data_IF_108271117717
#
_entry.id   IF_108271117717
#
_cell.length_a   1.000
_cell.length_b   1.000
_cell.length_c   1.000
_cell.angle_alpha   90.00
_cell.angle_beta   90.00
_cell.angle_gamma   90.00
#
_symmetry.space_group_name_H-M   'P 1'
#
loop_
_entity.id
_entity.type
_entity.pdbx_description
1 polymer ?
#
# COMPACT_ATOMS: atom_id res chain seq x y z
N UNK A 1 1.81 -18.14 31.10
CA UNK A 1 0.91 -18.33 30.36
C UNK A 1 1.66 -17.82 28.42
N UNK A 2 0.85 -18.79 27.69
CA UNK A 2 1.70 -18.49 26.19
C UNK A 2 1.17 -16.97 25.81
N UNK A 3 1.86 -15.55 25.97
CA UNK A 3 1.51 -14.86 24.98
C UNK A 3 1.90 -14.89 23.93
N UNK A 4 -0.05 -14.49 23.32
CA UNK A 4 -0.26 -14.74 21.90
C UNK A 4 -1.18 -13.44 21.41
N UNK A 5 -0.45 -13.16 20.24
CA UNK A 5 -1.25 -11.88 19.47
C UNK A 5 -1.92 -12.55 17.97
N UNK A 6 -2.78 -12.24 18.31
CA UNK A 6 -3.41 -12.25 16.25
C UNK A 6 -2.75 -11.22 15.14
N UNK A 7 -2.07 -11.65 14.57
CA UNK A 7 -1.24 -10.56 13.54
C UNK A 7 -2.37 -10.26 12.48
N UNK A 8 -3.18 -10.93 12.46
CA UNK A 8 -4.19 -11.11 11.33
C UNK A 8 -5.30 -9.75 11.40
N UNK A 9 -5.32 -9.57 12.92
CA UNK A 9 -6.06 -8.53 13.38
C UNK A 9 -5.89 -7.20 12.81
N UNK A 10 -4.69 -6.77 12.48
CA UNK A 10 -4.36 -5.88 11.76
C UNK A 10 -4.86 -5.60 10.16
N UNK A 11 -5.12 -7.11 9.25
CA UNK A 11 -5.40 -7.10 7.99
C UNK A 11 -7.14 -7.28 8.08
N UNK A 12 -7.89 -7.08 9.44
CA UNK A 12 -9.47 -7.11 9.63
C UNK A 12 -10.13 -6.92 8.82
N UNK A 13 -10.10 -4.94 8.96
CA UNK A 13 -10.84 -4.06 8.02
C UNK A 13 -10.64 -3.81 6.73
N UNK A 14 -9.46 -4.13 6.30
CA UNK A 14 -9.03 -4.42 4.78
C UNK A 14 -9.25 -5.65 4.18
N UNK A 15 -9.44 -6.88 4.95
CA UNK A 15 -10.15 -8.01 4.14
C UNK A 15 -11.52 -7.86 4.08
N UNK A 16 -12.32 -7.28 4.78
CA UNK A 16 -13.76 -6.60 4.96
C UNK A 16 -13.42 -5.73 3.51
N UNK A 17 -13.12 -5.18 3.34
CA UNK A 17 -13.46 -4.11 2.32
C UNK A 17 -13.09 -5.51 1.08
N UNK A 18 -12.28 -5.49 0.73
CA UNK A 18 -11.42 -6.37 0.00
C UNK A 18 -12.14 -7.36 -0.40
N UNK A 19 -13.27 -7.97 0.35
CA UNK A 19 -14.58 -8.84 0.47
C UNK A 19 -15.40 -8.04 -0.44
N UNK A 20 -16.00 -7.17 0.03
CA UNK A 20 -16.90 -5.90 -0.13
C UNK A 20 -17.08 -5.49 -1.72
N UNK A 21 -15.63 -5.63 -2.04
CA UNK A 21 -14.87 -4.98 -3.92
C UNK A 21 -15.00 -6.18 -4.46
N UNK A 22 -15.21 -7.49 -4.35
CA UNK A 22 -15.10 -8.67 -4.94
C UNK A 22 -13.78 -8.90 -5.11
N UNK A 23 -12.64 -8.40 -4.49
CA UNK A 23 -11.54 -8.76 -4.61
C UNK A 23 -10.61 -9.77 -3.69
N UNK A 24 -11.66 -10.36 -2.71
CA UNK A 24 -11.18 -11.56 -2.11
C UNK A 24 -12.05 -12.81 -2.43
N UNK A 25 -11.59 -14.33 -1.82
CA UNK A 25 -12.25 -15.77 -2.12
C UNK A 25 -13.28 -15.61 -0.53
N UNK A 26 -14.82 -15.68 -1.02
CA UNK A 26 -15.66 -16.35 -0.22
C UNK A 26 -16.24 -18.14 -0.35
N UNK A 27 -15.88 -18.59 0.56
CA UNK A 27 -16.20 -20.02 0.18
C UNK A 27 -17.56 -20.64 -0.12
N UNK A 28 -17.97 -21.43 -1.30
CA UNK A 28 -19.15 -21.78 -1.43
C UNK A 28 -20.41 -20.72 -1.47
N UNK A 29 -20.06 -19.61 -1.91
CA UNK A 29 -21.49 -18.74 -2.54
C UNK A 29 -20.90 -18.26 -4.06
N UNK A 30 -22.63 -19.28 -4.21
CA UNK A 30 -22.85 -18.62 -5.81
C UNK A 30 -23.38 -17.43 -6.29
N UNK A 31 -23.62 -16.77 -5.25
CA UNK A 31 -24.07 -15.42 -5.46
C UNK A 31 -22.98 -14.08 -5.40
N UNK A 32 -21.88 -14.45 -4.73
CA UNK A 32 -20.70 -13.85 -4.33
C UNK A 32 -19.54 -13.87 -5.47
N UNK A 33 -19.87 -14.77 -6.33
CA UNK A 33 -19.03 -14.91 -7.65
C UNK A 33 -19.60 -14.12 -8.57
N UNK A 34 -21.41 -13.90 -8.83
CA UNK A 34 -21.82 -12.79 -9.57
C UNK A 34 -21.61 -11.73 -8.93
N UNK A 35 -21.49 -11.11 -7.92
CA UNK A 35 -21.31 -10.03 -7.56
C UNK A 35 -20.20 -9.46 -8.09
N UNK A 36 -19.22 -10.96 -7.81
CA UNK A 36 -17.81 -10.46 -8.35
C UNK A 36 -17.83 -10.08 -9.93
N UNK A 37 -18.41 -10.99 -10.39
CA UNK A 37 -17.98 -10.48 -12.10
C UNK A 37 -18.79 -9.11 -12.30
N UNK A 38 -19.95 -8.72 -11.78
CA UNK A 38 -20.57 -7.49 -12.02
C UNK A 38 -19.59 -6.11 -11.08
N UNK A 39 -19.13 -6.39 -10.35
CA UNK A 39 -18.42 -5.01 -9.79
C UNK A 39 -16.87 -5.02 -10.79
N UNK A 40 -16.46 -6.28 -11.03
CA UNK A 40 -15.57 -6.21 -11.83
C UNK A 40 -15.89 -5.69 -13.31
N UNK A 41 -16.94 -6.06 -13.80
CA UNK A 41 -17.69 -5.49 -15.19
C UNK A 41 -17.38 -3.97 -15.06
N UNK A 42 -18.36 -3.43 -13.85
CA UNK A 42 -18.38 -2.18 -13.56
C UNK A 42 -17.30 -1.33 -14.00
N UNK A 43 -16.41 -2.05 -13.05
CA UNK A 43 -14.69 -0.82 -13.34
C UNK A 43 -14.72 -1.22 -14.76
N UNK A 44 -14.65 -2.11 -15.46
CA UNK A 44 -14.00 -2.11 -16.95
C UNK A 44 -14.49 -1.27 -18.01
N UNK A 45 -16.30 -1.17 -17.18
CA UNK A 45 -16.76 -0.31 -17.99
C UNK A 45 -16.93 0.62 -18.18
N UNK A 46 -16.31 1.34 -16.79
CA UNK A 46 -16.28 2.60 -16.38
C UNK A 46 -15.10 2.95 -17.19
N UNK A 47 -14.29 2.50 -16.86
CA UNK A 47 -12.58 3.13 -17.58
C UNK A 47 -12.58 2.84 -19.01
N UNK A 48 -13.16 1.61 -19.71
CA UNK A 48 -13.14 1.76 -20.89
C UNK A 48 -14.28 2.98 -21.96
N UNK A 49 -15.14 3.25 -21.27
CA UNK A 49 -16.25 4.14 -21.54
C UNK A 49 -15.39 5.87 -20.93
N UNK A 50 -14.65 5.98 -20.14
CA UNK A 50 -13.81 7.09 -20.05
C UNK A 50 -12.33 7.11 -21.28
N UNK A 51 -11.80 5.80 -21.81
CA UNK A 51 -11.06 5.78 -22.40
C UNK A 51 -11.78 6.63 -23.90
N UNK A 52 -12.77 6.16 -23.89
CA UNK A 52 -13.84 6.06 -25.48
C UNK A 52 -13.75 7.95 -25.72
N UNK A 53 -14.30 8.48 -24.36
CA UNK A 53 -14.38 9.78 -24.31
C UNK A 53 -13.73 10.41 -24.65
N UNK A 54 -12.51 10.16 -24.12
CA UNK A 54 -11.42 10.70 -23.96
C UNK A 54 -10.87 10.57 -25.63
N UNK A 55 -10.74 9.39 -26.43
CA UNK A 55 -10.07 9.46 -27.82
C UNK A 55 -11.20 10.07 -28.30
N UNK A 56 -12.67 10.15 -28.75
CA UNK A 56 -13.31 10.79 -29.36
C UNK A 56 -13.07 12.44 -29.15
N UNK A 57 -12.87 12.84 -28.07
CA UNK A 57 -12.78 14.36 -28.36
C UNK A 57 -11.24 14.79 -28.08
N UNK A 58 -10.18 13.83 -28.28
CA UNK A 58 -8.94 14.32 -28.55
C UNK A 58 -9.00 15.92 -29.57
N UNK A 59 -8.43 16.60 -29.11
CA UNK A 59 -9.18 18.12 -30.17
C UNK A 59 -9.91 19.05 -29.44
N UNK A 60 -11.08 18.98 -28.73
CA UNK A 60 -11.62 20.13 -27.63
C UNK A 60 -11.26 20.24 -26.24
N UNK A 61 -11.38 21.72 -26.08
CA UNK A 61 -10.54 22.16 -25.15
C UNK A 61 -11.81 21.26 -22.93
N UNK A 62 -12.42 20.59 -23.45
CA UNK A 62 -13.42 19.55 -22.54
C UNK A 62 -12.84 18.10 -21.88
N UNK A 63 -12.14 18.08 -22.72
CA UNK A 63 -11.44 16.76 -22.44
C UNK A 63 -10.00 17.12 -21.24
N UNK A 64 -9.42 18.32 -21.39
CA UNK A 64 -8.33 18.53 -19.88
C UNK A 64 -9.17 18.13 -18.97
N UNK A 65 -10.19 18.95 -18.71
CA UNK A 65 -11.11 18.18 -17.34
C UNK A 65 -11.30 17.21 -16.66
N UNK A 66 -10.62 16.07 -17.78
CA UNK A 66 -11.01 14.66 -17.32
C UNK A 66 -10.08 13.87 -17.79
N UNK A 67 -8.95 14.28 -18.52
CA UNK A 67 -7.84 13.58 -19.28
C UNK A 67 -6.63 13.41 -17.80
N UNK A 68 -7.04 13.83 -17.07
CA UNK A 68 -5.89 13.56 -15.37
C UNK A 68 -6.49 12.19 -14.64
N UNK A 69 -7.75 12.10 -14.58
CA UNK A 69 -8.18 11.12 -13.96
C UNK A 69 -8.30 9.61 -14.79
N UNK A 70 -7.80 9.81 -15.90
CA UNK A 70 -8.16 8.31 -17.25
C UNK A 70 -6.49 7.71 -16.36
N UNK A 71 -5.53 7.99 -15.99
CA UNK A 71 -4.69 6.70 -15.37
C UNK A 71 -4.69 6.27 -14.34
N UNK A 72 -5.29 6.79 -13.14
CA UNK A 72 -6.20 6.52 -12.32
C UNK A 72 -7.09 5.43 -12.50
N UNK A 73 -8.42 5.55 -13.20
CA UNK A 73 -9.47 4.42 -13.77
C UNK A 73 -8.85 2.97 -13.85
N UNK A 74 -7.47 2.92 -14.72
CA UNK A 74 -6.40 2.43 -15.48
C UNK A 74 -6.32 1.76 -14.46
N UNK A 75 -5.41 2.24 -13.44
CA UNK A 75 -4.21 1.64 -12.57
C UNK A 75 -5.45 0.75 -11.38
N UNK A 76 -6.60 0.90 -10.72
CA UNK A 76 -7.69 0.57 -10.29
C UNK A 76 -8.07 -1.06 -11.34
N UNK A 77 -8.23 -0.95 -12.35
CA UNK A 77 -8.40 -2.32 -12.89
C UNK A 77 -7.58 -2.79 -13.06
N UNK A 78 -6.41 -2.76 -13.45
CA UNK A 78 -5.30 -3.47 -13.73
C UNK A 78 -4.42 -4.17 -12.31
N UNK A 79 -4.77 -2.81 -11.17
CA UNK A 79 -4.10 -3.49 -9.83
C UNK A 79 -5.00 -4.76 -9.37
N UNK A 80 -6.05 -4.46 -9.57
CA UNK A 80 -7.79 -5.42 -9.76
C UNK A 80 -7.17 -6.51 -10.35
N UNK A 81 -6.69 -6.73 -11.37
CA UNK A 81 -6.70 -7.99 -11.91
C UNK A 81 -5.30 -8.98 -11.53
N UNK A 82 -4.18 -8.31 -11.44
CA UNK A 82 -3.12 -8.30 -11.07
C UNK A 82 -2.78 -8.63 -9.52
N UNK A 83 -3.68 -8.14 -8.20
CA UNK A 83 -3.89 -8.62 -7.01
C UNK A 83 -4.32 -10.06 -7.11
N UNK A 84 -5.42 -9.93 -7.89
CA UNK A 84 -6.30 -11.55 -8.65
C UNK A 84 -5.37 -12.71 -8.69
N UNK A 85 -4.43 -12.18 -9.66
CA UNK A 85 -3.52 -13.24 -10.61
C UNK A 85 -2.61 -13.59 -8.92
N UNK A 86 -2.00 -12.94 -8.70
CA UNK A 86 -1.05 -13.42 -7.16
C UNK A 86 -1.90 -13.50 -6.16
N UNK A 87 -2.98 -13.84 -6.39
CA UNK A 87 -3.99 -14.15 -4.70
C UNK A 87 -3.19 -15.32 -4.09
N UNK A 88 -2.87 -16.30 -4.59
CA UNK A 88 -2.17 -17.12 -3.55
C UNK A 88 -1.10 -17.34 -3.01
N UNK A 89 -0.31 -16.22 -3.40
CA UNK A 89 1.15 -15.62 -2.78
C UNK A 89 0.12 -14.85 -1.92
N UNK A 90 -0.29 -13.59 -2.14
CA UNK A 90 -0.85 -13.09 -0.80
C UNK A 90 -1.75 -13.73 0.20
N UNK A 91 -2.40 -15.22 0.21
CA UNK A 91 -3.09 -15.96 0.74
C UNK A 91 -1.61 -16.69 1.68
N UNK A 92 -0.76 -16.95 0.81
CA UNK A 92 -0.10 -17.73 1.84
C UNK A 92 1.17 -16.54 2.55
N UNK A 93 1.25 -15.50 2.23
CA UNK A 93 1.86 -14.26 3.07
C UNK A 93 1.36 -14.12 4.08
N UNK A 94 -0.25 -14.84 4.66
CA UNK A 94 -0.79 -14.67 5.35
C UNK A 94 -1.08 -15.17 6.27
N UNK A 95 -0.96 -16.61 5.80
CA UNK A 95 -0.51 -17.80 6.42
C UNK A 95 0.94 -17.80 7.03
N UNK A 96 2.00 -17.02 6.26
CA UNK A 96 3.25 -17.36 7.22
C UNK A 96 3.39 -15.99 8.20
N UNK A 97 1.68 -15.23 8.68
CA UNK A 97 2.30 -14.26 9.97
C UNK A 97 1.49 -15.60 11.04
N UNK A 98 0.83 -16.19 10.74
CA UNK A 98 0.69 -17.59 12.14
C UNK A 98 1.90 -18.14 12.51
N UNK A 99 2.70 -18.56 11.39
CA UNK A 99 3.65 -19.31 12.14
C UNK A 99 4.66 -19.08 13.49
N UNK A 100 5.21 -19.80 14.24
CA UNK A 100 5.16 -19.54 15.70
C UNK A 100 6.22 -18.88 15.99
N UNK A 101 7.35 -18.28 14.81
CA UNK A 101 8.12 -17.21 15.44
C UNK A 101 7.91 -16.16 15.01
N UNK A 102 6.74 -16.14 14.78
CA UNK A 102 6.36 -14.06 15.13
C UNK A 102 5.62 -13.88 16.09
N UNK A 103 5.33 -15.12 17.35
CA UNK A 103 5.15 -14.66 18.26
C UNK A 103 5.55 -14.43 19.52
N UNK A 104 4.96 -13.19 20.06
CA UNK A 104 6.43 -12.51 20.96
C UNK A 104 6.93 -13.57 22.37
N UNK A 105 7.53 -13.52 22.93
CA UNK A 105 8.24 -13.95 23.96
C UNK A 105 8.38 -13.52 25.23
N UNK A 106 8.08 -12.07 25.59
CA UNK A 106 7.88 -11.07 26.21
C UNK A 106 6.52 -10.02 26.59
N UNK A 107 6.59 -9.25 27.60
CA UNK A 107 5.62 -8.32 27.20
C UNK A 107 5.85 -7.40 26.41
N UNK A 108 7.65 -6.65 26.42
CA UNK A 108 7.80 -5.83 25.33
C UNK A 108 7.62 -5.80 24.04
N UNK A 109 7.49 -7.25 23.36
CA UNK A 109 7.04 -7.62 22.87
C UNK A 109 5.90 -7.70 21.77
N UNK A 110 5.25 -8.12 23.19
CA UNK A 110 3.16 -8.08 23.25
C UNK A 110 3.32 -6.68 22.84
N UNK A 111 3.19 -5.32 23.38
CA UNK A 111 3.30 -4.31 22.98
C UNK A 111 3.75 -3.96 21.65
N UNK A 112 5.05 -4.10 21.09
CA UNK A 112 5.32 -3.90 19.82
C UNK A 112 4.32 -4.38 18.57
N UNK A 113 3.84 -5.42 19.22
CA UNK A 113 2.46 -6.28 17.90
C UNK A 113 1.38 -5.67 18.24
N UNK A 114 1.00 -5.22 19.33
CA UNK A 114 -0.44 -4.53 19.44
C UNK A 114 -0.11 -3.17 18.78
N UNK A 115 0.74 -2.38 19.51
CA UNK A 115 1.10 -1.05 18.51
C UNK A 115 1.21 -1.12 17.08
N UNK A 116 1.95 -2.33 16.67
CA UNK A 116 1.95 -2.24 15.28
C UNK A 116 0.17 -2.68 14.42
N UNK A 117 -0.62 -3.70 15.44
CA UNK A 117 -1.94 -3.44 14.91
C UNK A 117 -2.84 -2.06 14.98
N UNK A 118 -2.90 -1.70 15.94
CA UNK A 118 -3.20 -0.14 16.34
C UNK A 118 -2.50 0.72 15.08
N UNK A 119 -1.29 1.05 14.74
CA UNK A 119 -0.97 1.65 13.77
C UNK A 119 -1.45 0.84 11.98
N UNK A 120 -1.70 0.00 11.78
CA UNK A 120 -2.24 -0.97 10.79
C UNK A 120 -3.80 -0.41 10.69
N UNK A 121 -4.65 -0.43 11.54
CA UNK A 121 -5.95 0.38 11.46
C UNK A 121 -6.21 1.93 11.36
N UNK A 122 -4.83 2.41 12.33
CA UNK A 122 -4.70 4.49 11.61
C UNK A 122 -4.18 4.56 10.28
N UNK A 123 -3.66 3.76 9.72
CA UNK A 123 -3.26 3.69 8.23
C UNK A 123 -4.18 4.05 7.69
N UNK A 124 -5.24 2.47 7.90
CA UNK A 124 -6.43 2.25 7.16
C UNK A 124 -7.74 3.13 7.30
N UNK A 125 -8.18 3.93 8.55
CA UNK A 125 -8.84 4.98 8.41
C UNK A 125 -8.73 6.09 8.16
N UNK A 126 -7.15 6.31 7.77
CA UNK A 126 -6.76 8.00 7.15
C UNK A 126 -7.17 7.52 5.99
N UNK A 127 -6.51 6.62 5.33
CA UNK A 127 -6.24 6.74 4.23
C UNK A 127 -8.21 6.71 3.82
N UNK A 128 -8.35 5.75 4.11
CA UNK A 128 -10.29 5.83 3.88
C UNK A 128 -11.01 6.95 4.02
N UNK A 129 -10.40 7.47 4.85
CA UNK A 129 -11.31 9.05 5.33
C UNK A 129 -11.21 10.37 4.06
N UNK A 130 -9.40 10.48 3.91
CA UNK A 130 -9.23 11.06 2.49
C UNK A 130 -9.61 10.73 1.86
N UNK A 131 -10.03 9.68 1.12
CA UNK A 131 -10.63 8.91 -0.31
C UNK A 131 -11.97 9.28 -0.30
N UNK A 132 -12.95 9.03 1.01
CA UNK A 132 -13.80 9.01 1.40
C UNK A 132 -14.38 10.72 0.74
N UNK A 133 -13.51 11.90 1.33
CA UNK A 133 -13.84 13.56 1.43
C UNK A 133 -13.82 13.64 -0.17
N UNK A 134 -12.94 12.69 -0.91
CA UNK A 134 -12.66 13.12 -2.30
C UNK A 134 -13.72 12.31 -3.11
N UNK A 135 -14.54 11.39 -2.55
CA UNK A 135 -15.57 10.92 -3.54
C UNK A 135 -16.62 11.59 -3.12
N UNK A 136 -17.10 12.00 -1.87
CA UNK A 136 -18.31 13.05 -1.67
C UNK A 136 -18.50 14.27 -2.01
N UNK A 137 -17.18 14.86 -2.45
CA UNK A 137 -17.08 15.79 -3.47
C UNK A 137 -17.20 15.45 -4.55
N UNK A 138 -17.05 14.39 -5.04
CA UNK A 138 -17.14 14.43 -6.48
C UNK A 138 -18.35 13.80 -6.65
N UNK A 139 -19.06 13.17 -5.97
CA UNK A 139 -20.77 12.87 -6.19
C UNK A 139 -21.25 14.66 -5.90
N UNK A 140 -21.27 15.29 -5.51
CA UNK A 140 -21.95 16.41 -4.84
C UNK A 140 -21.76 17.78 -5.37
N UNK A 141 -20.85 17.78 -6.09
CA UNK A 141 -20.73 19.23 -7.12
C UNK A 141 -21.31 19.19 -8.08
N UNK A 142 -21.73 18.36 -8.80
CA UNK A 142 -22.22 18.25 -9.78
C UNK A 142 -23.81 18.24 -9.95
N UNK A 143 -24.06 18.18 -8.43
CA UNK A 143 -25.56 18.64 -8.22
C UNK A 143 -26.05 19.61 -7.99
N UNK A 144 -24.67 20.87 -7.33
CA UNK A 144 -24.81 21.89 -7.23
C UNK A 144 -24.78 23.00 -8.53
N UNK A 145 -24.48 22.52 -9.08
CA UNK A 145 -24.49 22.80 -10.62
C UNK A 145 -25.70 23.08 -11.43
N UNK A 146 -26.57 24.34 -11.68
CA UNK A 146 -27.62 24.33 -12.98
C UNK A 146 -27.67 23.25 -14.17
N UNK A 147 -27.84 22.25 -14.32
CA UNK A 147 -28.16 21.86 -15.33
C UNK A 147 -28.02 19.77 -15.11
N UNK A 148 -28.16 19.42 -16.17
CA UNK A 148 -28.17 17.91 -15.84
C UNK A 148 -26.43 17.05 -15.87
N UNK A 149 -25.66 17.04 -15.07
CA UNK A 149 -24.43 17.05 -15.11
C UNK A 149 -23.95 15.46 -14.49
N UNK A 150 -22.97 14.61 -15.08
CA UNK A 150 -22.92 13.64 -14.69
C UNK A 150 -21.38 13.81 -13.96
N UNK A 151 -20.94 13.29 -12.33
CA UNK A 151 -19.92 13.19 -11.81
C UNK A 151 -18.37 13.60 -12.60
N UNK A 152 -18.54 12.80 -13.43
CA UNK A 152 -17.17 12.35 -14.42
C UNK A 152 -17.67 12.37 -16.33
N UNK A 153 -17.21 12.70 -17.03
CA UNK A 153 -17.66 12.78 -18.45
C UNK A 153 -17.17 11.54 -19.38
N UNK A 154 -18.10 10.99 -19.26
CA UNK A 154 -17.95 9.62 -20.28
C UNK A 154 -19.16 9.17 -21.22
N UNK A 155 -18.46 8.58 -22.65
CA UNK A 155 -19.02 8.38 -23.66
C UNK A 155 -19.90 7.04 -23.49
N UNK A 156 -21.85 7.71 -23.26
CA UNK A 156 -22.42 7.05 -23.27
C UNK A 156 -23.33 6.91 -25.08
N UNK A 157 -23.65 5.60 -24.62
CA UNK A 157 -24.43 5.15 -26.48
C UNK A 157 -25.69 6.07 -26.46
N UNK A 158 -26.76 6.79 -25.81
CA UNK A 158 -27.68 6.80 -26.19
C UNK A 158 -27.82 7.82 -25.33
N UNK A 159 -29.01 9.04 -25.37
CA UNK A 159 -29.03 10.10 -25.19
C UNK A 159 -29.40 9.41 -23.32
N UNK A 160 -28.66 10.38 -22.66
CA UNK A 160 -29.46 10.48 -21.20
C UNK A 160 -30.31 11.80 -20.50
N UNK A 161 -30.00 12.63 -21.08
CA UNK A 161 -30.99 13.58 -21.38
C UNK A 161 -32.36 13.86 -20.25
N UNK A 162 -32.84 12.06 -20.80
CA UNK A 162 -34.32 11.94 -20.46
C UNK A 162 -34.17 11.66 -18.55
N UNK A 163 -35.41 12.51 -17.91
CA UNK A 163 -35.72 12.38 -16.38
C UNK A 163 -35.35 11.16 -15.99
N UNK A 164 -35.75 10.61 -16.14
CA UNK A 164 -35.81 8.62 -15.57
C UNK A 164 -34.43 8.18 -15.83
N UNK A 165 -34.06 8.28 -16.73
CA UNK A 165 -32.36 7.79 -17.67
C UNK A 165 -31.69 8.64 -16.76
N UNK A 166 -31.29 10.05 -16.55
CA UNK A 166 -30.64 10.44 -16.22
C UNK A 166 -30.23 10.21 -14.31
N UNK A 167 -31.78 10.22 -14.17
CA UNK A 167 -31.30 9.63 -12.48
C UNK A 167 -30.99 8.20 -12.30
N UNK A 168 -31.13 7.15 -13.00
CA UNK A 168 -31.14 5.65 -12.93
C UNK A 168 -29.08 5.92 -13.01
N UNK A 169 -28.86 6.47 -14.27
CA UNK A 169 -27.42 6.14 -14.71
C UNK A 169 -26.66 7.36 -13.52
N UNK A 170 -27.04 8.24 -12.97
CA UNK A 170 -26.31 9.18 -11.60
C UNK A 170 -26.23 7.91 -11.02
N UNK A 171 -26.94 7.50 -10.30
CA UNK A 171 -27.15 6.25 -9.56
C UNK A 171 -26.26 5.05 -9.69
N UNK A 172 -26.12 4.52 -10.75
CA UNK A 172 -25.35 3.67 -11.60
C UNK A 172 -23.94 4.28 -11.20
N UNK A 173 -23.60 5.21 -11.78
CA UNK A 173 -22.54 6.10 -11.47
C UNK A 173 -21.85 6.08 -10.57
N UNK A 174 -22.37 6.78 -9.12
CA UNK A 174 -22.34 6.40 -7.97
C UNK A 174 -21.18 5.41 -7.40
N UNK A 175 -22.46 4.03 -7.81
CA UNK A 175 -21.49 3.06 -7.54
C UNK A 175 -20.82 2.56 -8.09
N UNK A 176 -20.01 3.04 -9.38
CA UNK A 176 -18.89 2.95 -10.46
C UNK A 176 -17.65 3.63 -9.45
N UNK A 177 -18.02 4.66 -8.88
CA UNK A 177 -17.22 5.48 -8.76
C UNK A 177 -16.38 4.94 -7.42
N UNK A 178 -17.91 4.84 -6.03
CA UNK A 178 -17.56 4.13 -4.82
C UNK A 178 -16.67 2.27 -4.98
N UNK A 179 -17.03 1.59 -5.83
CA UNK A 179 -16.29 0.88 -6.25
C UNK A 179 -14.71 0.99 -6.02
N UNK A 180 -14.71 1.84 -7.58
CA UNK A 180 -13.17 2.13 -7.55
C UNK A 180 -12.55 2.89 -6.72
N UNK A 181 -12.67 3.73 -5.84
CA UNK A 181 -12.21 4.41 -4.28
C UNK A 181 -12.50 3.45 -3.40
N UNK A 182 -13.31 2.30 -3.42
CA UNK A 182 -12.86 1.37 -2.29
C UNK A 182 -11.97 -0.05 -2.63
N UNK A 183 -12.19 -0.27 -4.30
CA UNK A 183 -10.53 -1.08 -4.46
C UNK A 183 -9.34 -0.30 -4.26
N UNK A 184 -9.69 0.32 -4.36
CA UNK A 184 -7.93 1.15 -4.29
C UNK A 184 -7.52 1.48 -2.85
N UNK A 185 -8.52 2.26 -2.23
CA UNK A 185 -8.26 1.97 -0.32
C UNK A 185 -7.88 0.45 -0.16
N UNK A 186 -8.90 -0.57 -0.70
CA UNK A 186 -8.38 -1.75 -0.32
C UNK A 186 -7.08 -2.52 -0.94
N UNK A 187 -6.65 -1.90 -1.87
CA UNK A 187 -4.92 -2.54 -2.40
C UNK A 187 -3.92 -1.67 -1.70
N UNK A 188 -4.41 -0.28 -1.44
CA UNK A 188 -2.95 -0.45 -0.60
C UNK A 188 -3.14 0.02 0.11
N UNK A 189 -3.74 -0.20 1.29
CA UNK A 189 -3.80 -0.27 2.34
C UNK A 189 -3.57 -1.26 2.87
N UNK A 190 -3.78 -2.70 2.11
CA UNK A 190 -3.11 -3.98 2.16
C UNK A 190 -1.60 -3.79 2.51
N UNK A 191 -0.79 -3.18 1.27
CA UNK A 191 0.59 -3.77 1.23
C UNK A 191 1.84 -2.33 1.74
N UNK A 192 0.99 -1.63 2.66
CA UNK A 192 1.10 -0.37 3.87
C UNK A 192 0.70 -1.37 5.01
N UNK A 193 0.12 -2.72 5.61
CA UNK A 193 -0.10 -3.43 6.69
C UNK A 193 0.80 -3.96 6.74
N UNK A 194 1.09 -4.95 5.67
CA UNK A 194 1.93 -5.54 5.36
C UNK A 194 3.34 -5.60 6.11
N UNK A 195 3.92 -4.29 5.29
CA UNK A 195 5.02 -3.69 5.49
C UNK A 195 4.95 -2.65 6.83
N UNK A 196 3.84 -2.23 8.00
CA UNK A 196 4.01 -1.90 9.38
C UNK A 196 4.16 -3.91 9.73
N UNK A 197 3.86 -4.43 9.72
CA UNK A 197 3.72 -6.20 10.09
C UNK A 197 5.07 -6.70 9.97
N UNK A 198 5.70 -6.65 8.62
CA UNK A 198 7.10 -6.53 8.32
C UNK A 198 8.09 -5.87 9.51
N UNK A 199 7.67 -4.38 9.22
CA UNK A 199 8.74 -3.77 10.35
C UNK A 199 8.77 -4.08 12.05
N UNK A 200 7.34 -4.35 12.37
CA UNK A 200 7.25 -4.62 14.12
C UNK A 200 8.14 -6.07 13.96
N UNK A 201 8.06 -6.64 13.04
CA UNK A 201 8.90 -8.09 13.66
C UNK A 201 10.29 -7.97 13.76
N UNK A 202 10.80 -6.95 12.51
CA UNK A 202 12.16 -6.42 12.84
C UNK A 202 12.60 -5.95 13.98
N UNK A 203 11.74 -5.07 14.63
CA UNK A 203 11.13 -4.35 15.91
C UNK A 203 11.57 -5.75 17.21
N UNK A 204 10.47 -6.94 17.29
CA UNK A 204 10.37 -7.79 17.89
C UNK A 204 11.73 -8.56 18.19
N UNK A 205 12.33 -8.70 16.89
CA UNK A 205 13.93 -9.32 16.55
C UNK A 205 14.81 -8.46 17.19
N UNK A 206 14.45 -7.49 16.83
CA UNK A 206 16.26 -6.36 17.62
C UNK A 206 15.92 -6.89 19.04
N UNK A 207 14.72 -6.73 19.72
CA UNK A 207 14.47 -7.06 21.63
C UNK A 207 14.70 -8.55 21.72
N UNK A 208 14.60 -9.13 21.06
CA UNK A 208 15.18 -10.46 21.49
C UNK A 208 16.69 -10.64 21.15
N UNK A 209 17.49 -10.05 20.22
CA UNK A 209 18.65 -10.22 19.91
C UNK A 209 19.47 -9.41 21.25
N UNK A 210 18.99 -8.43 21.50
CA UNK A 210 19.33 -7.21 22.74
C UNK A 210 19.43 -8.24 23.93
N UNK A 211 18.11 -8.96 24.33
CA UNK A 211 17.90 -9.56 25.34
C UNK A 211 18.09 -11.02 25.01
N UNK A 212 18.86 -11.35 24.71
CA UNK A 212 19.45 -12.94 24.52
C UNK A 212 20.07 -12.97 25.69
N UNK A 213 20.33 -12.90 26.42
CA UNK A 213 20.84 -12.99 27.84
C UNK A 213 19.71 -13.44 28.74
N UNK A 214 18.86 -12.28 28.88
CA UNK A 214 17.61 -12.42 29.95
C UNK A 214 16.66 -13.31 29.09
N UNK A 215 16.79 -13.18 27.89
CA UNK A 215 15.77 -14.53 27.45
C UNK A 215 15.91 -16.18 27.74
N UNK A 216 17.36 -16.53 27.69
CA UNK A 216 18.07 -17.58 28.00
C UNK A 216 17.77 -18.03 29.93
N UNK A 217 17.90 -16.89 30.98
CA UNK A 217 17.70 -16.92 31.91
C UNK A 217 15.77 -17.34 32.33
N UNK A 218 14.78 -17.19 31.98
CA UNK A 218 13.35 -17.18 31.92
C UNK A 218 13.40 -18.67 32.48
N UNK A 219 12.99 -18.68 33.37
CA UNK A 219 12.27 -19.98 34.34
C UNK A 219 13.81 -20.71 35.39
N UNK A 220 15.00 -20.01 35.32
CA UNK A 220 15.84 -20.78 36.22
C UNK A 220 16.98 -19.83 36.58
N UNK A 221 16.23 -19.39 38.14
CA UNK A 221 17.23 -19.51 39.26
C UNK A 221 18.62 -20.11 39.67
N UNK A 222 20.04 -19.66 39.49
CA UNK A 222 21.07 -20.47 40.14
C UNK A 222 21.15 -21.49 39.33
N UNK A 223 21.76 -21.75 37.80
CA UNK A 223 21.94 -22.69 36.91
C UNK A 223 23.98 -22.42 36.68
N UNK A 224 24.66 -23.55 36.09
CA UNK A 224 25.74 -23.05 35.67
C UNK A 224 25.83 -22.64 34.70
N UNK A 225 27.02 -21.37 34.25
CA UNK A 225 27.37 -20.92 33.14
C UNK A 225 27.37 -21.32 32.55
N UNK A 226 28.06 -22.63 31.84
CA UNK A 226 27.66 -23.34 30.90
C UNK A 226 26.68 -23.96 30.25
N UNK A 227 25.24 -23.80 30.82
CA UNK A 227 23.95 -23.89 30.62
C UNK A 227 23.28 -22.80 30.33
N UNK A 228 23.77 -21.91 30.63
CA UNK A 228 23.49 -20.27 30.22
C UNK A 228 23.40 -20.20 28.48
N UNK A 229 24.84 -20.45 28.52
CA UNK A 229 25.56 -20.29 27.44
C UNK A 229 24.90 -21.58 26.73
N UNK A 230 24.73 -22.36 26.28
CA UNK A 230 23.80 -23.18 25.66
C UNK A 230 22.55 -22.82 25.46
N UNK A 231 21.46 -22.11 26.58
CA UNK A 231 20.70 -21.45 26.08
C UNK A 231 20.80 -20.12 25.30
N UNK A 232 21.73 -19.60 25.35
CA UNK A 232 22.17 -18.09 24.67
C UNK A 232 21.91 -18.77 23.42
N UNK A 233 23.05 -19.66 23.36
CA UNK A 233 22.87 -20.41 21.68
C UNK A 233 21.33 -20.48 21.21
N UNK A 234 20.88 -21.22 21.86
CA UNK A 234 19.14 -22.01 21.40
C UNK A 234 18.29 -20.86 21.19
N UNK A 235 19.13 -19.96 21.78
CA UNK A 235 17.86 -18.19 21.57
C UNK A 235 18.39 -17.47 19.96
N UNK A 236 19.72 -17.67 20.11
CA UNK A 236 20.34 -16.82 18.91
C UNK A 236 19.69 -18.06 17.66
N UNK A 237 19.63 -19.18 17.36
CA UNK A 237 19.15 -20.22 16.57
C UNK A 237 17.73 -20.11 16.00
N UNK A 238 17.20 -19.41 17.36
CA UNK A 238 15.59 -19.11 17.28
C UNK A 238 15.67 -17.62 16.33
N UNK A 239 16.77 -16.53 16.97
CA UNK A 239 16.48 -15.41 16.04
C UNK A 239 17.08 -15.56 14.55
N UNK A 240 17.80 -16.40 14.56
CA UNK A 240 17.95 -16.61 13.09
C UNK A 240 16.75 -17.40 12.19
N UNK A 241 15.84 -18.39 12.93
CA UNK A 241 14.78 -18.60 12.00
C UNK A 241 14.09 -17.47 12.06
N UNK A 242 14.14 -16.43 12.94
CA UNK A 242 12.63 -15.79 13.26
C UNK A 242 13.00 -15.06 11.89
N UNK A 243 14.62 -14.42 11.86
CA UNK A 243 14.87 -13.79 10.46
C UNK A 243 14.46 -13.87 9.04
N UNK A 244 15.11 -15.62 9.34
CA UNK A 244 14.79 -16.29 7.83
C UNK A 244 13.32 -16.28 7.42
N UNK A 245 12.33 -16.41 8.51
CA UNK A 245 10.97 -16.30 8.10
C UNK A 245 10.42 -14.79 7.85
N UNK A 246 10.80 -13.65 8.46
CA UNK A 246 10.79 -12.05 8.39
C UNK A 246 10.81 -12.17 6.62
N UNK A 247 12.51 -12.76 6.46
CA UNK A 247 12.87 -12.56 5.23
C UNK A 247 11.92 -12.94 4.23
N UNK A 248 11.35 -14.17 4.42
CA UNK A 248 10.67 -14.95 3.51
C UNK A 248 9.23 -14.38 3.45
N UNK A 249 8.31 -14.02 4.03
CA UNK A 249 7.47 -13.14 4.02
C UNK A 249 7.57 -11.27 3.04
N UNK A 250 8.40 -11.26 3.47
CA UNK A 250 8.85 -9.92 2.95
C UNK A 250 9.34 -10.08 1.59
N UNK A 251 9.82 -11.21 1.11
CA UNK A 251 9.62 -12.10 -0.30
C UNK A 251 8.64 -12.59 -1.15
N UNK A 252 7.50 -12.68 -0.35
CA UNK A 252 6.19 -12.98 -0.88
C UNK A 252 5.59 -12.01 -1.17
N UNK A 253 5.45 -10.92 -0.08
CA UNK A 253 5.01 -9.32 -0.44
C UNK A 253 5.33 -8.95 -1.59
N UNK A 254 6.79 -9.10 -1.56
CA UNK A 254 7.56 -8.21 -2.74
C UNK A 254 7.32 -8.98 -4.37
N UNK A 255 7.05 -10.20 -4.40
CA UNK A 255 6.77 -11.11 -5.38
C UNK A 255 5.18 -11.02 -5.80
N UNK A 256 4.64 -10.32 -4.81
CA UNK A 256 3.24 -10.38 -5.07
C UNK A 256 2.74 -9.11 -5.10
N UNK A 257 3.60 -8.17 -5.01
CA UNK A 257 3.10 -6.63 -5.39
C UNK A 257 4.26 -6.17 -6.41
N UNK A 258 5.46 -6.52 -6.74
CA UNK A 258 6.05 -6.08 -7.71
C UNK A 258 5.62 -5.15 -9.38
N UNK A 259 4.40 -6.46 -9.79
CA UNK A 259 3.49 -5.65 -10.89
C UNK A 259 2.61 -4.85 -11.13
N UNK A 260 2.18 -5.13 -9.31
CA UNK A 260 0.89 -3.69 -9.10
C UNK A 260 1.87 -2.06 -8.72
N UNK A 261 3.21 -2.34 -7.71
CA UNK A 261 3.69 -1.12 -8.05
C UNK A 261 4.23 -0.76 -9.11
N UNK A 262 4.54 -1.04 -9.93
CA UNK A 262 5.01 -0.83 -11.53
C UNK A 262 3.86 -0.24 -12.36
N UNK A 263 2.77 -0.49 -12.33
CA UNK A 263 1.36 0.14 -12.54
C UNK A 263 1.45 1.00 -11.64
N UNK A 264 1.56 1.02 -10.45
CA UNK A 264 1.37 2.60 -9.51
C UNK A 264 2.03 3.40 -9.88
N UNK A 265 3.32 3.43 -9.85
CA UNK A 265 4.18 4.78 -9.76
C UNK A 265 4.12 5.07 -11.43
N UNK A 266 3.81 3.95 -12.58
CA UNK A 266 3.72 4.94 -13.66
C UNK A 266 2.67 5.50 -13.71
N UNK A 267 0.96 5.24 -13.27
CA UNK A 267 -0.09 5.78 -13.13
C UNK A 267 -0.14 7.01 -12.10
N UNK A 268 0.57 6.62 -11.21
CA UNK A 268 0.66 7.91 -10.20
C UNK A 268 1.19 8.97 -11.23
N UNK A 269 3.37 8.67 -11.48
CA UNK A 269 3.63 9.69 -12.17
C UNK A 269 2.51 10.49 -13.24
N UNK A 270 2.08 9.74 -14.45
CA UNK A 270 0.87 10.38 -15.08
C UNK A 270 -0.19 11.27 -14.86
N UNK A 271 -0.43 11.03 -13.49
CA UNK A 271 -1.59 11.38 -12.52
C UNK A 271 -0.93 12.85 -12.42
N UNK A 272 0.02 12.58 -11.76
CA UNK A 272 0.59 14.03 -10.70
C UNK A 272 1.57 15.27 -12.07
N UNK A 273 1.38 14.33 -13.13
CA UNK A 273 2.16 15.48 -14.21
C UNK A 273 0.67 16.09 -15.05
N UNK A 274 -0.39 15.05 -15.17
CA UNK A 274 -1.19 15.87 -15.82
C UNK A 274 -2.35 16.78 -15.20
N UNK A 275 -2.37 16.56 -13.91
CA UNK A 275 -3.28 16.99 -12.91
C UNK A 275 -2.77 18.45 -12.61
N UNK A 276 -1.18 18.50 -12.48
CA UNK A 276 -0.65 19.34 -12.13
C UNK A 276 -0.59 20.57 -13.47
N UNK A 277 -0.72 20.04 -14.46
CA UNK A 277 -1.02 20.76 -16.01
C UNK A 277 -1.98 20.99 -16.04
N UNK A 278 -3.19 20.83 -15.31
CA UNK A 278 -4.65 21.14 -15.16
C UNK A 278 -5.01 22.36 -14.22
N UNK A 279 -4.09 21.74 -12.97
CA UNK A 279 -3.80 23.10 -11.97
C UNK A 279 -3.66 24.37 -12.46
N UNK A 280 -2.30 24.54 -13.79
CA UNK A 280 -2.13 25.49 -14.05
C UNK A 280 -3.12 26.00 -15.15
N UNK A 281 -3.80 25.14 -15.77
CA UNK A 281 -4.83 26.08 -16.44
C UNK A 281 -6.14 26.53 -16.23
N UNK A 282 -6.31 25.98 -14.92
CA UNK A 282 -7.31 26.32 -13.86
C UNK A 282 -7.43 27.27 -13.55
N UNK A 283 -9.18 28.24 -13.33
CA UNK A 283 -8.85 29.76 -12.58
C UNK A 283 -8.52 29.29 -11.02
N UNK A 284 -7.84 29.96 -10.82
CA UNK A 284 -7.94 30.17 -8.45
C UNK A 284 -8.75 30.18 -8.21
N UNK A 285 -9.01 29.20 -7.49
CA UNK A 285 -10.06 29.48 -6.42
C UNK A 285 -11.50 28.92 -6.64
N UNK A 286 -11.43 28.59 -8.20
CA UNK A 286 -12.89 28.04 -9.08
C UNK A 286 -13.25 26.68 -8.29
N UNK A 287 -14.24 26.35 -7.87
CA UNK A 287 -14.48 24.50 -7.75
C UNK A 287 -14.01 23.80 -8.18
N UNK A 288 -13.84 24.15 -10.04
CA UNK A 288 -12.98 22.93 -10.42
C UNK A 288 -11.08 22.80 -9.90
N UNK A 289 -11.02 23.71 -9.73
CA UNK A 289 -8.92 24.20 -8.85
C UNK A 289 -9.18 23.37 -7.47
N UNK A 290 -10.28 23.56 -6.54
CA UNK A 290 -10.26 22.54 -5.37
C UNK A 290 -10.52 21.19 -5.68
N UNK A 291 -10.97 20.64 -6.83
CA UNK A 291 -11.02 19.53 -7.02
C UNK A 291 -9.79 18.68 -7.45
N UNK A 292 -9.19 19.95 -8.53
CA UNK A 292 -7.69 19.34 -8.93
C UNK A 292 -6.94 19.28 -8.06
N UNK A 293 -6.88 20.14 -7.33
CA UNK A 293 -5.76 20.26 -6.48
C UNK A 293 -5.69 19.01 -5.16
N UNK A 294 -7.04 18.91 -4.50
CA UNK A 294 -7.35 17.52 -4.15
C UNK A 294 -7.14 16.23 -4.50
N UNK A 295 -7.64 16.57 -5.55
CA UNK A 295 -7.28 15.05 -6.78
C UNK A 295 -5.22 14.98 -6.52
N UNK A 296 -4.75 16.37 -6.86
CA UNK A 296 -3.35 16.24 -6.66
C UNK A 296 -2.53 15.49 -5.52
N UNK A 297 -2.57 16.11 -3.90
CA UNK A 297 -2.94 15.49 -2.90
C UNK A 297 -3.12 13.96 -2.65
N UNK A 298 -4.18 13.75 -3.29
CA UNK A 298 -4.90 12.23 -3.01
C UNK A 298 -3.27 11.16 -4.12
N UNK A 299 -3.12 11.34 -5.51
CA UNK A 299 -2.28 10.88 -5.69
C UNK A 299 -1.27 11.23 -5.80
N UNK A 300 -0.61 12.05 -4.38
CA UNK A 300 0.89 12.17 -4.16
C UNK A 300 0.81 11.35 -2.86
N UNK A 301 -0.28 11.24 -2.11
CA UNK A 301 -0.13 10.24 -0.81
C UNK A 301 -0.09 8.93 -0.85
N UNK A 302 -0.70 8.33 -2.34
CA UNK A 302 -0.71 7.19 -2.81
C UNK A 302 0.50 6.34 -2.65
N UNK A 303 1.11 7.40 -3.74
CA UNK A 303 2.86 6.65 -3.84
C UNK A 303 3.80 6.89 -2.43
N UNK A 304 3.18 7.92 -1.56
CA UNK A 304 3.66 8.23 -0.17
C UNK A 304 3.77 7.09 0.64
N UNK A 305 2.71 7.07 0.66
CA UNK A 305 1.83 5.82 1.63
C UNK A 305 3.34 4.32 1.38
N UNK A 306 3.02 3.96 0.13
CA UNK A 306 3.93 3.03 -0.62
C UNK A 306 5.49 3.06 -0.09
N UNK A 307 5.81 4.33 -0.72
CA UNK A 307 7.48 4.71 -0.11
C UNK A 307 7.52 4.51 0.99
N UNK A 308 6.73 5.44 2.14
CA UNK A 308 6.97 5.46 3.59
C UNK A 308 7.12 4.31 4.13
N UNK A 309 5.91 3.42 4.01
CA UNK A 309 5.99 1.93 5.06
C UNK A 309 7.42 1.22 4.38
N UNK A 310 7.57 1.24 3.03
CA UNK A 310 8.84 0.61 2.64
C UNK A 310 9.80 0.77 3.02
N UNK A 311 10.23 2.23 3.13
CA UNK A 311 11.59 2.88 3.99
C UNK A 311 11.40 2.36 5.06
N UNK A 312 10.21 2.52 5.79
CA UNK A 312 10.48 2.09 7.42
C UNK A 312 10.50 0.31 7.87
N UNK A 313 10.25 -0.27 7.01
CA UNK A 313 10.92 -1.58 7.04
C UNK A 313 12.67 -1.55 6.59
N UNK A 314 13.22 -0.33 5.51
CA UNK A 314 14.80 -0.64 5.70
C UNK A 314 15.34 -0.12 6.96
N UNK A 315 14.44 1.09 7.68
CA UNK A 315 15.42 1.41 8.70
C UNK A 315 15.05 0.47 9.73
N UNK A 316 14.26 -0.28 10.49
CA UNK A 316 14.26 -0.81 10.97
C UNK A 316 14.96 -2.71 11.40
N UNK A 317 15.06 -3.24 9.70
CA UNK A 317 15.77 -3.90 9.59
C UNK A 317 17.22 -3.61 9.62
N UNK A 318 17.68 -2.14 9.55
CA UNK A 318 19.09 -1.92 9.41
C UNK A 318 19.43 -1.93 11.00
N UNK A 319 18.57 -1.50 12.26
CA UNK A 319 18.92 -1.59 13.33
C UNK A 319 19.18 -2.95 13.71
N UNK A 320 18.90 -4.53 13.01
CA UNK A 320 19.05 -5.38 13.55
C UNK A 320 20.73 -5.44 13.74
N UNK A 321 21.54 -4.88 12.79
CA UNK A 321 22.68 -5.28 12.79
C UNK A 321 23.36 -4.61 13.91
N UNK A 322 22.91 -3.50 14.53
CA UNK A 322 23.34 -2.62 15.59
C UNK A 322 23.31 -3.56 16.62
N UNK A 323 21.70 -4.54 17.07
CA UNK A 323 20.78 -4.68 18.06
C UNK A 323 22.24 -6.57 18.09
N UNK A 324 22.70 -7.08 17.09
CA UNK A 324 23.77 -7.68 17.67
C UNK A 324 25.31 -7.35 18.32
N UNK A 325 25.47 -5.83 18.20
CA UNK A 325 26.41 -5.30 19.28
C UNK A 325 26.63 -5.67 20.81
N UNK A 326 24.92 -5.57 20.71
CA UNK A 326 24.16 -4.64 21.69
C UNK A 326 23.84 -6.34 22.67
N UNK A 327 23.96 -7.29 22.41
CA UNK A 327 23.60 -8.53 22.80
C UNK A 327 24.25 -9.51 23.93
N UNK A 328 25.60 -8.46 24.64
CA UNK A 328 26.55 -8.56 25.20
C UNK A 328 27.17 -9.95 24.79
N UNK A 329 27.65 -9.41 23.44
CA UNK A 329 28.41 -10.99 22.99
C UNK A 329 29.44 -10.89 23.82
N UNK A 330 30.49 -10.13 24.48
CA UNK A 330 31.77 -10.04 24.58
C UNK A 330 32.07 -11.29 26.13
N UNK A 331 30.51 -11.59 26.78
CA UNK A 331 30.28 -12.51 28.21
C UNK A 331 29.95 -13.55 27.41
N UNK A 332 30.16 -14.55 26.48
CA UNK A 332 29.11 -15.63 25.71
C UNK A 332 30.30 -16.52 25.23
N UNK A 333 29.51 -17.90 25.19
CA UNK A 333 30.56 -19.35 24.53
C UNK A 333 31.59 -18.31 23.17
N UNK A 334 32.58 -19.25 23.09
CA UNK A 334 32.90 -19.21 21.58
C UNK A 334 31.94 -19.52 20.29
N UNK A 335 31.41 -20.40 20.71
CA UNK A 335 30.64 -20.83 19.77
C UNK A 335 29.54 -19.84 19.24
N UNK A 336 28.57 -19.18 20.15
CA UNK A 336 27.95 -18.10 19.71
C UNK A 336 28.47 -16.76 19.57
N UNK A 337 30.11 -16.30 19.68
CA UNK A 337 30.06 -15.87 19.16
C UNK A 337 30.82 -15.61 17.90
N UNK A 338 30.89 -17.03 17.46
CA UNK A 338 31.26 -17.47 16.02
C UNK A 338 29.99 -17.12 15.28
N UNK A 339 28.60 -18.02 15.78
CA UNK A 339 27.35 -18.00 15.11
C UNK A 339 26.58 -16.75 14.84
N UNK A 340 26.79 -15.34 16.15
CA UNK A 340 26.38 -14.38 16.12
C UNK A 340 27.47 -13.39 14.81
N UNK A 341 28.46 -13.72 14.56
CA UNK A 341 29.14 -13.18 13.73
C UNK A 341 29.09 -13.60 12.13
N UNK A 342 28.42 -14.72 12.11
CA UNK A 342 27.65 -15.34 11.11
C UNK A 342 26.42 -14.65 10.40
N UNK A 343 25.48 -14.03 11.59
CA UNK A 343 24.45 -13.67 11.60
C UNK A 343 24.34 -12.43 11.23
N UNK A 344 25.31 -11.54 11.87
CA UNK A 344 25.68 -9.77 11.66
C UNK A 344 26.23 -9.69 10.27
N UNK A 345 26.53 -11.01 9.48
CA UNK A 345 26.72 -10.79 8.21
C UNK A 345 25.80 -10.79 7.71
N UNK A 346 24.78 -11.85 7.73
CA UNK A 346 23.21 -11.74 7.34
C UNK A 346 22.32 -10.40 7.16
N UNK A 347 22.26 -10.00 8.42
CA UNK A 347 21.65 -8.61 8.79
C UNK A 347 21.98 -7.30 8.13
N UNK A 348 24.16 -7.07 7.73
CA UNK A 348 23.71 -6.06 7.57
C UNK A 348 22.99 -5.57 6.31
N UNK A 349 22.51 -6.90 5.42
CA UNK A 349 21.60 -6.37 4.20
C UNK A 349 20.45 -6.06 4.66
N UNK A 350 19.81 -4.42 4.87
CA UNK A 350 18.43 -4.53 5.17
C UNK A 350 17.49 -4.90 4.06
N UNK A 351 16.36 -5.30 4.69
CA UNK A 351 15.05 -5.81 4.20
C UNK A 351 15.13 -4.54 3.04
N UNK A 352 15.02 -4.55 2.06
CA UNK A 352 14.66 -3.89 0.72
C UNK A 352 13.61 -3.71 0.04
N UNK A 353 12.41 -3.57 -0.50
CA UNK A 353 11.73 -4.12 -1.41
C UNK A 353 12.03 -3.17 -2.88
N UNK A 354 11.70 -4.05 -4.04
CA UNK A 354 12.13 -3.82 -5.26
C UNK A 354 11.05 -3.94 -6.55
N UNK A 355 10.72 -2.78 -7.14
CA UNK A 355 10.02 -3.07 -7.81
C UNK A 355 10.82 -3.73 -9.00
N UNK A 356 10.08 -5.12 -9.87
CA UNK A 356 11.40 -5.91 -10.40
C UNK A 356 12.45 -6.23 -10.02
N UNK A 357 13.14 -6.08 -8.87
CA UNK A 357 14.45 -5.99 -8.56
C UNK A 357 15.69 -4.67 -9.22
N UNK A 358 14.47 -3.71 -9.91
CA UNK A 358 15.43 -2.74 -10.12
C UNK A 358 15.24 -1.43 -9.42
N UNK A 359 14.08 -1.09 -9.15
CA UNK A 359 14.10 0.19 -8.40
C UNK A 359 13.47 -0.25 -6.93
N UNK A 360 14.14 0.66 -6.38
CA UNK A 360 13.68 0.67 -4.67
C UNK A 360 12.64 1.36 -4.11
N UNK A 361 11.61 0.38 -3.63
CA UNK A 361 10.58 1.48 -3.18
C UNK A 361 10.47 1.91 -1.72
N UNK A 362 11.46 3.25 -1.94
CA UNK A 362 12.04 4.40 -0.66
C UNK A 362 11.44 5.35 -0.84
N UNK A 363 11.87 6.16 0.12
CA UNK A 363 11.94 7.78 0.56
C UNK A 363 12.45 8.44 -0.93
N UNK A 364 13.45 8.05 -1.26
CA UNK A 364 14.80 8.93 -2.31
C UNK A 364 13.97 8.56 -3.78
N UNK A 365 13.28 7.27 -3.74
CA UNK A 365 12.69 7.12 -5.64
C UNK A 365 11.37 8.09 -5.32
N UNK A 366 10.53 8.54 -3.78
CA UNK A 366 9.43 9.12 -3.82
C UNK A 366 9.92 10.32 -4.24
N UNK A 367 10.78 11.14 -4.17
CA UNK A 367 11.01 12.66 -4.01
C UNK A 367 12.08 12.41 -5.69
N UNK A 368 12.76 11.32 -5.90
CA UNK A 368 13.08 11.83 -7.36
C UNK A 368 12.38 11.10 -7.86
N UNK A 369 10.86 10.78 -7.73
CA UNK A 369 9.85 10.55 -9.23
C UNK A 369 9.27 11.96 -8.96
N UNK A 370 8.75 12.92 -7.75
CA UNK A 370 8.04 13.70 -7.85
C UNK A 370 9.18 14.94 -8.52
N UNK A 371 10.56 14.89 -8.36
CA UNK A 371 11.08 15.64 -9.01
C UNK A 371 10.90 15.56 -10.84
N UNK A 372 10.62 14.13 -11.25
CA UNK A 372 11.20 14.57 -12.48
C UNK A 372 9.52 14.51 -12.73
N UNK A 373 8.25 14.45 -12.54
CA UNK A 373 7.12 14.93 -12.31
C UNK A 373 7.02 16.58 -12.75
N UNK A 374 7.97 17.45 -11.63
CA UNK A 374 7.70 18.42 -11.37
C UNK A 374 8.87 19.00 -12.64
N UNK A 375 9.58 18.35 -13.35
CA UNK A 375 10.65 19.09 -14.35
C UNK A 375 9.67 18.88 -15.65
N UNK A 376 9.20 17.13 -15.96
CA UNK A 376 8.32 16.89 -16.98
C UNK A 376 7.20 18.94 -17.09
N UNK A 377 6.30 18.96 -15.38
CA UNK A 377 5.76 19.80 -15.79
C UNK A 377 5.73 20.93 -16.62
N UNK A 378 7.13 21.36 -15.66
CA UNK A 378 7.49 23.03 -16.09
C UNK A 378 7.94 22.90 -17.75
N UNK A 379 8.28 21.59 -18.07
CA UNK A 379 9.37 21.48 -19.83
C UNK A 379 7.29 21.49 -20.75
N UNK A 380 6.58 20.70 -20.31
CA UNK A 380 5.58 20.96 -20.96
C UNK A 380 4.58 22.83 -20.66
N UNK A 381 5.10 23.22 -20.03
CA UNK A 381 3.80 24.53 -19.40
C UNK A 381 5.03 25.54 -20.74
N UNK A 382 6.62 25.15 -20.64
CA UNK A 382 7.67 26.21 -21.09
C UNK A 382 7.02 25.85 -22.56
N UNK A 383 6.69 25.09 -23.16
CA UNK A 383 6.58 24.52 -24.47
C UNK A 383 4.83 25.37 -25.17
N UNK A 384 4.25 24.90 -24.23
CA UNK A 384 3.03 26.12 -24.62
C UNK A 384 3.24 27.39 -24.21
N UNK A 385 4.05 28.13 -23.39
CA UNK A 385 4.07 29.65 -23.30
C UNK A 385 5.12 30.34 -24.75
N UNK A 386 5.99 29.24 -25.52
CA UNK A 386 6.21 29.35 -26.34
C UNK A 386 5.46 29.58 -27.62
N UNK A 387 4.53 28.41 -27.79
CA UNK A 387 3.71 28.37 -28.95
C UNK A 387 2.31 29.32 -28.59
N UNK A 388 2.38 29.81 -27.62
CA UNK A 388 1.39 31.11 -27.89
C UNK A 388 1.74 32.69 -27.67
N UNK A 389 3.26 32.83 -27.95
CA UNK A 389 4.23 34.09 -28.19
C UNK A 389 4.00 33.85 -29.99
N UNK A 390 4.49 32.80 -30.19
CA UNK A 390 4.37 32.80 -31.86
C UNK A 390 2.79 32.42 -32.76
#
# INVERSE_FOLDING_TARGET
MMLQVNLLEAFKQNIILLKSMGLWCYKNERFYKFFKYYVQSSLVFDSSSLIIYVALNIGIKNVTDTIYSLPGSLEVVLQSVLFRKNFHLIKKSLDNLNQPQFQPKNEAQVKILKDSIILSRKVFYSFFGLVFVMITMWMVLPLTKKGKFLPTKYWIPFDYRLPVVYELLYVFECCCIIFHAFSNVALDTFFSIAMVQIGAQCDVLCDSIRNVRELAKINTDGELKQEEYNRMEKVLIGCVHHYNSISEYANFISNSFKEILMVQFICSSLMLCVSMYELSLSEPMSAHFFQVFLFQISATNEIFLYCWFANEVIIKSEKLYYATFESQWYDSSTTFRKNLTIFTHQVKKPICLFVYNIVPVDIKSFSGLLQKCWSFFIAMKNTEDLRSNN
#
